data_IF_476708052503
#
_entry.id   IF_476708052503
#
_cell.length_a   1.000
_cell.length_b   1.000
_cell.length_c   1.000
_cell.angle_alpha   90.00
_cell.angle_beta   90.00
_cell.angle_gamma   90.00
#
_symmetry.space_group_name_H-M   'P 1'
#
loop_
_entity.id
_entity.type
_entity.pdbx_description
1 polymer ?
#
# COMPACT_ATOMS: atom_id res chain seq x y z
N UNK A 1 3.97 3.42 25.42
CA UNK A 1 2.70 3.40 24.90
C UNK A 1 2.80 3.28 23.67
N UNK A 2 2.17 2.09 22.72
CA UNK A 2 2.33 1.78 21.48
C UNK A 2 1.12 2.92 20.75
N UNK A 3 1.64 3.20 19.43
CA UNK A 3 0.19 3.94 18.77
C UNK A 3 -0.81 3.17 18.19
N UNK A 4 -1.99 4.16 18.62
CA UNK A 4 -3.69 3.65 18.30
C UNK A 4 -3.42 2.70 16.88
N UNK A 5 -4.09 2.37 16.53
CA UNK A 5 -4.26 1.60 15.62
C UNK A 5 -5.84 0.85 15.08
N UNK A 6 -6.65 0.85 14.19
CA UNK A 6 -7.91 0.01 14.12
C UNK A 6 -7.60 -0.66 12.55
N UNK A 7 -8.35 -1.55 12.01
CA UNK A 7 -8.36 -2.61 10.79
C UNK A 7 -9.63 -2.99 10.73
N UNK A 8 -11.20 -2.03 10.97
CA UNK A 8 -12.76 -2.36 11.08
C UNK A 8 -13.08 -2.56 9.84
N UNK A 9 -13.50 -3.95 9.07
CA UNK A 9 -14.07 -4.17 8.09
C UNK A 9 -15.45 -5.16 8.65
N UNK A 10 -16.40 -4.84 8.36
CA UNK A 10 -17.61 -6.04 8.58
C UNK A 10 -17.72 -6.96 7.92
N UNK A 11 -18.28 -8.17 8.57
CA UNK A 11 -18.87 -9.15 8.18
C UNK A 11 -19.51 -8.91 6.36
N UNK A 12 -20.58 -7.77 6.52
CA UNK A 12 -21.22 -7.41 5.71
C UNK A 12 -20.24 -7.24 4.22
N UNK A 13 -19.49 -5.79 4.67
CA UNK A 13 -18.59 -5.41 3.38
C UNK A 13 -17.66 -6.82 2.81
N UNK A 14 -17.25 -7.25 3.85
CA UNK A 14 -16.57 -8.45 3.84
C UNK A 14 -16.71 -9.30 2.40
N UNK A 15 -18.57 -9.77 2.43
CA UNK A 15 -19.41 -10.31 1.96
C UNK A 15 -19.46 -9.53 0.50
N UNK A 16 -19.48 -8.42 0.47
CA UNK A 16 -19.99 -7.53 -0.76
C UNK A 16 -18.54 -7.88 -1.67
N UNK A 17 -17.21 -7.46 -0.59
CA UNK A 17 -16.12 -7.68 -1.63
C UNK A 17 -15.47 -8.61 -2.49
N UNK A 18 -16.11 -9.95 -1.58
CA UNK A 18 -16.04 -11.28 -1.95
C UNK A 18 -17.03 -11.35 -3.07
N UNK A 19 -18.11 -11.12 -2.88
CA UNK A 19 -18.72 -11.20 -4.19
C UNK A 19 -18.74 -10.31 -5.37
N UNK A 20 -18.38 -8.78 -5.38
CA UNK A 20 -17.98 -8.59 -6.15
C UNK A 20 -16.59 -9.15 -7.23
N UNK A 21 -15.40 -9.65 -6.28
CA UNK A 21 -14.37 -10.19 -6.94
C UNK A 21 -15.07 -11.29 -7.61
N UNK A 22 -15.92 -12.31 -7.05
CA UNK A 22 -16.52 -13.35 -7.91
C UNK A 22 -17.16 -12.62 -9.57
N UNK A 23 -17.85 -11.71 -9.09
CA UNK A 23 -18.42 -10.72 -10.74
C UNK A 23 -17.25 -10.52 -11.32
N UNK A 24 -16.00 -9.99 -11.30
CA UNK A 24 -15.31 -9.49 -12.12
C UNK A 24 -14.51 -10.67 -12.64
N UNK A 25 -14.21 -11.98 -11.88
CA UNK A 25 -13.81 -13.24 -12.11
C UNK A 25 -14.60 -13.74 -13.30
N UNK A 26 -15.98 -13.49 -13.15
CA UNK A 26 -17.08 -13.66 -14.39
C UNK A 26 -17.07 -13.09 -15.78
N UNK A 27 -17.27 -11.75 -15.11
CA UNK A 27 -17.24 -10.51 -16.24
C UNK A 27 -15.86 -10.80 -17.08
N UNK A 28 -14.30 -10.50 -16.61
CA UNK A 28 -13.40 -10.70 -17.68
C UNK A 28 -12.62 -11.89 -17.33
N UNK A 29 -13.35 -13.27 -17.29
CA UNK A 29 -12.69 -14.79 -17.41
C UNK A 29 -11.18 -14.37 -16.87
N UNK A 30 -11.08 -13.98 -15.30
CA UNK A 30 -10.23 -14.51 -14.83
C UNK A 30 -9.83 -14.67 -13.76
N UNK A 31 -9.03 -15.40 -13.06
CA UNK A 31 -8.57 -15.89 -11.61
C UNK A 31 -8.06 -14.44 -10.98
N UNK A 32 -8.72 -14.46 -9.72
CA UNK A 32 -8.14 -13.67 -8.49
C UNK A 32 -7.17 -14.10 -8.07
N UNK A 33 -5.59 -13.97 -7.78
CA UNK A 33 -4.98 -14.63 -7.13
C UNK A 33 -4.37 -13.94 -5.65
N UNK A 34 -5.15 -12.87 -5.67
CA UNK A 34 -4.51 -12.18 -4.17
C UNK A 34 -5.65 -10.85 -4.12
N UNK A 35 -6.39 -10.24 -3.12
CA UNK A 35 -6.80 -9.46 -2.81
C UNK A 35 -7.05 -8.70 -1.39
N UNK A 36 -6.61 -7.60 -1.26
CA UNK A 36 -6.61 -6.72 0.35
C UNK A 36 -6.94 -5.98 0.22
N UNK A 37 -7.14 -4.89 1.61
CA UNK A 37 -7.38 -4.17 1.58
C UNK A 37 -6.05 -2.47 1.93
N UNK A 38 -6.30 -1.77 1.25
CA UNK A 38 -4.90 -0.62 0.77
C UNK A 38 -5.78 0.50 1.69
N UNK A 39 -5.11 1.68 1.56
CA UNK A 39 -5.32 2.84 2.07
C UNK A 39 -5.45 3.30 3.66
N UNK A 40 -6.40 4.16 3.95
CA UNK A 40 -6.43 4.26 5.31
C UNK A 40 -6.62 3.36 6.43
N UNK A 41 -7.65 2.31 5.76
CA UNK A 41 -7.98 0.81 6.44
C UNK A 41 -6.69 -0.26 6.44
N UNK A 42 -6.21 -0.32 5.43
CA UNK A 42 -4.90 -0.98 5.43
C UNK A 42 -3.43 -0.56 6.27
N UNK A 43 -3.64 0.85 6.40
CA UNK A 43 -2.76 1.70 7.03
C UNK A 43 -3.11 1.42 8.85
N UNK A 44 -4.27 1.87 9.32
CA UNK A 44 -4.99 1.39 10.33
C UNK A 44 -5.06 2.53 11.10
N UNK A 45 -5.34 3.26 10.02
CA UNK A 45 -5.92 4.39 11.05
C UNK A 45 -7.29 5.60 9.94
N UNK A 46 -7.89 4.10 9.59
CA UNK A 46 -9.50 4.51 9.02
C UNK A 46 -10.33 5.52 9.83
N UNK A 47 -11.02 6.38 9.07
CA UNK A 47 -12.46 6.68 9.81
C UNK A 47 -13.64 6.45 9.86
N UNK A 48 -14.98 6.66 10.00
CA UNK A 48 -15.81 5.85 9.92
C UNK A 48 -16.39 5.66 8.97
N UNK A 49 -16.37 7.33 8.16
CA UNK A 49 -16.40 7.24 6.18
C UNK A 49 -15.12 7.19 5.34
N UNK A 50 -14.22 6.78 5.48
CA UNK A 50 -13.18 5.94 4.85
C UNK A 50 -13.59 5.35 4.03
N UNK A 51 -13.48 5.22 2.19
CA UNK A 51 -13.59 4.27 1.24
C UNK A 51 -12.53 3.35 1.98
N UNK A 52 -13.42 1.89 1.20
CA UNK A 52 -12.59 0.45 1.34
C UNK A 52 -11.74 0.05 -0.24
N UNK A 53 -10.35 0.80 0.11
CA UNK A 53 -9.90 0.50 -1.14
C UNK A 53 -9.08 -0.94 -1.29
N UNK A 54 -10.01 -1.21 -1.91
CA UNK A 54 -10.08 -2.83 -2.08
C UNK A 54 -9.14 -2.83 -3.83
N UNK A 55 -8.17 -3.54 -3.65
CA UNK A 55 -6.86 -3.98 -4.57
C UNK A 55 -6.77 -5.22 -4.41
N UNK A 56 -6.19 -5.74 -5.99
CA UNK A 56 -6.09 -7.07 -6.28
C UNK A 56 -5.27 -7.47 -7.43
N UNK A 57 -4.88 -8.70 -7.13
CA UNK A 57 -3.73 -9.11 -8.72
C UNK A 57 -4.73 -10.25 -9.22
N UNK A 58 -4.61 -10.51 -10.50
CA UNK A 58 -5.06 -11.57 -11.07
C UNK A 58 -4.33 -12.09 -12.60
N UNK A 59 -5.00 -12.97 -12.94
CA UNK A 59 -4.55 -13.67 -13.88
C UNK A 59 -5.41 -13.95 -14.92
N UNK A 60 -5.17 -14.05 -16.64
CA UNK A 60 -5.92 -14.26 -17.61
C UNK A 60 -5.50 -16.13 -17.71
N UNK A 61 -6.44 -16.46 -18.67
CA UNK A 61 -6.43 -17.73 -19.29
C UNK A 61 -4.93 -17.34 -20.14
N UNK A 62 -4.70 -18.79 -20.87
CA UNK A 62 -3.02 -18.72 -21.34
C UNK A 62 -3.32 -18.13 -22.78
N UNK A 63 -4.61 -18.31 -23.47
CA UNK A 63 -4.92 -17.59 -24.70
C UNK A 63 -4.96 -16.22 -24.70
N UNK A 64 -4.99 -15.29 -23.73
CA UNK A 64 -5.55 -13.96 -23.49
C UNK A 64 -3.38 -13.40 -24.01
N UNK A 65 -2.89 -14.02 -23.52
CA UNK A 65 -1.48 -13.65 -23.48
C UNK A 65 -0.65 -13.90 -24.87
N UNK A 66 -1.32 -14.61 -25.34
CA UNK A 66 -0.97 -14.84 -26.92
C UNK A 66 -1.63 -13.86 -27.95
N UNK A 67 -2.10 -12.72 -27.57
CA UNK A 67 -2.92 -11.98 -28.30
C UNK A 67 -2.11 -10.90 -28.95
N UNK A 68 -2.16 -10.75 -30.33
CA UNK A 68 -1.47 -9.80 -30.97
C UNK A 68 -0.92 -8.31 -30.36
N UNK A 69 -2.77 -8.17 -30.50
CA UNK A 69 -2.44 -6.34 -29.95
C UNK A 69 -2.49 -6.76 -28.05
N UNK A 70 -1.87 -5.31 -27.77
CA UNK A 70 -1.54 -5.33 -26.41
C UNK A 70 -2.64 -5.48 -25.35
N UNK A 71 -3.22 -6.28 -24.81
CA UNK A 71 -4.53 -5.73 -23.87
C UNK A 71 -4.30 -5.09 -22.47
N UNK A 72 -5.13 -4.80 -21.76
CA UNK A 72 -5.77 -3.91 -21.02
C UNK A 72 -5.50 -4.88 -19.90
N UNK A 73 -4.20 -4.09 -19.04
CA UNK A 73 -3.71 -4.73 -17.48
C UNK A 73 -4.26 -4.39 -16.48
N UNK A 74 -5.40 -3.77 -16.46
CA UNK A 74 -6.06 -3.27 -15.20
C UNK A 74 -7.42 -3.74 -15.23
N UNK A 75 -8.05 -3.72 -14.25
CA UNK A 75 -9.78 -4.19 -14.02
C UNK A 75 -9.73 -2.59 -12.85
N UNK A 76 -10.54 -1.78 -12.99
CA UNK A 76 -11.29 -0.68 -12.19
C UNK A 76 -12.57 -1.00 -12.74
N UNK A 77 -13.39 -1.07 -11.46
CA UNK A 77 -14.50 -1.31 -11.05
C UNK A 77 -15.57 0.65 -10.54
N UNK A 78 -16.23 1.37 -11.36
CA UNK A 78 -16.27 2.33 -11.17
C UNK A 78 -16.95 2.51 -9.75
N UNK A 79 -16.54 3.28 -8.78
CA UNK A 79 -16.26 3.35 -7.40
C UNK A 79 -18.33 3.34 -7.13
N UNK A 80 -18.62 2.46 -6.49
CA UNK A 80 -19.83 2.38 -5.95
C UNK A 80 -20.02 2.24 -4.77
N UNK A 81 -20.70 3.48 -3.74
CA UNK A 81 -21.01 3.76 -2.64
C UNK A 81 -19.44 4.24 -1.91
N UNK A 82 -19.43 3.20 -1.48
CA UNK A 82 -17.82 3.60 -0.31
C UNK A 82 -16.76 2.30 -1.14
N UNK A 83 -17.05 1.79 -1.97
CA UNK A 83 -16.07 0.82 -2.49
C UNK A 83 -15.27 1.49 -3.51
N UNK A 84 -14.24 1.06 -3.82
CA UNK A 84 -12.95 1.79 -4.89
C UNK A 84 -11.84 0.30 -4.83
N UNK A 85 -12.65 -0.58 -5.99
CA UNK A 85 -12.11 -1.84 -6.48
C UNK A 85 -11.10 -1.93 -7.47
N UNK A 86 -9.92 -1.92 -7.67
CA UNK A 86 -9.32 -1.97 -8.26
C UNK A 86 -7.72 -3.25 -8.41
N UNK A 87 -7.37 -3.64 -9.51
CA UNK A 87 -6.18 -4.82 -9.90
C UNK A 87 -5.75 -4.71 -10.72
N UNK A 88 -4.91 -5.15 -10.68
CA UNK A 88 -3.76 -5.06 -11.98
C UNK A 88 -3.30 -6.91 -12.15
N UNK A 89 -2.72 -6.82 -13.53
CA UNK A 89 -2.88 -8.07 -14.46
C UNK A 89 -1.36 -8.47 -13.72
N UNK A 90 -1.11 -10.05 -13.23
CA UNK A 90 0.33 -10.73 -13.17
C UNK A 90 1.27 -10.37 -13.70
N UNK A 91 0.87 -10.01 -14.78
CA UNK A 91 2.13 -9.67 -15.69
C UNK A 91 2.67 -8.43 -15.38
N UNK A 92 1.53 -7.55 -14.84
CA UNK A 92 1.64 -6.16 -14.84
C UNK A 92 2.63 -5.80 -13.36
N UNK A 93 1.81 -6.43 -12.45
CA UNK A 93 1.95 -6.91 -10.86
C UNK A 93 3.72 -7.37 -10.95
N UNK A 94 4.64 -8.28 -11.70
CA UNK A 94 5.29 -8.50 -11.83
C UNK A 94 6.87 -8.09 -11.95
N UNK A 95 6.00 -7.36 -13.01
CA UNK A 95 7.11 -5.79 -13.50
C UNK A 95 7.36 -4.35 -12.46
N UNK A 96 6.00 -4.61 -12.05
CA UNK A 96 6.10 -3.59 -10.92
C UNK A 96 7.40 -3.99 -9.84
N UNK A 97 6.89 -5.21 -9.37
CA UNK A 97 7.91 -5.50 -8.39
C UNK A 97 8.97 -5.78 -9.19
N UNK A 98 9.61 -6.16 -10.17
CA UNK A 98 10.56 -6.16 -10.90
C UNK A 98 11.87 -4.39 -10.59
N UNK A 99 10.47 -3.24 -10.83
CA UNK A 99 11.12 -2.53 -10.92
C UNK A 99 10.65 -1.99 -9.46
N UNK A 100 10.72 -2.67 -8.10
CA UNK A 100 10.50 -2.17 -6.72
C UNK A 100 9.78 -1.20 -6.91
N UNK A 101 8.17 -1.39 -6.75
CA UNK A 101 7.41 -0.50 -6.81
C UNK A 101 6.97 -0.38 -5.60
N UNK A 102 6.77 0.76 -4.28
CA UNK A 102 6.31 0.52 -3.14
C UNK A 102 4.47 -0.13 -2.89
N UNK A 103 3.54 0.78 -4.31
CA UNK A 103 2.54 0.18 -3.75
C UNK A 103 2.05 -1.48 -3.88
N UNK A 104 2.65 -1.81 -4.95
CA UNK A 104 3.04 -3.76 -4.34
C UNK A 104 3.37 -4.05 -3.26
N UNK A 105 4.41 -3.95 -3.00
CA UNK A 105 5.02 -4.30 -2.01
C UNK A 105 4.34 -4.48 -0.24
N UNK A 106 3.37 -2.92 -0.49
CA UNK A 106 2.28 -2.35 0.53
C UNK A 106 1.01 -3.58 0.53
N UNK A 107 0.68 -3.54 -0.70
CA UNK A 107 -0.36 -4.74 -0.82
C UNK A 107 -0.37 -6.13 -0.67
N UNK A 108 1.09 -6.80 -0.72
CA UNK A 108 1.07 -7.68 -0.17
C UNK A 108 1.86 -8.39 1.32
N UNK A 109 2.26 -6.42 1.74
CA UNK A 109 2.15 -6.81 3.20
C UNK A 109 1.19 -6.12 4.13
N UNK A 110 -0.29 -6.40 3.22
CA UNK A 110 -1.84 -5.99 3.98
C UNK A 110 -1.78 -6.63 4.96
N UNK A 111 -2.62 -5.76 6.36
CA UNK A 111 -3.12 -6.64 7.25
C UNK A 111 -4.61 -6.89 7.01
N UNK A 112 -5.03 -6.79 6.32
CA UNK A 112 -6.42 -7.22 6.07
C UNK A 112 -6.23 -7.87 4.39
N UNK A 113 -6.49 -9.19 4.43
CA UNK A 113 -6.60 -9.91 3.19
C UNK A 113 -8.17 -10.44 3.16
N UNK A 114 -8.54 -9.91 1.82
CA UNK A 114 -10.04 -11.10 1.47
C UNK A 114 -9.88 -12.01 0.94
N UNK A 115 -9.31 -11.87 -0.23
CA UNK A 115 -8.68 -13.42 -1.16
C UNK A 115 -7.13 -13.52 -0.96
N UNK A 116 -7.22 -15.04 -1.08
CA UNK A 116 -5.49 -15.35 -1.81
C UNK A 116 -5.38 -16.71 -2.25
N UNK A 117 -4.70 -16.93 -3.10
CA UNK A 117 -4.16 -18.01 -3.40
C UNK A 117 -2.99 -18.97 -2.76
N UNK A 118 -3.06 -19.37 -2.04
CA UNK A 118 -1.74 -19.44 -0.91
C UNK A 118 -0.46 -20.00 -1.57
N UNK A 119 -0.43 -20.12 -2.44
CA UNK A 119 0.92 -20.84 -3.63
C UNK A 119 1.50 -19.40 -4.27
N UNK A 120 0.33 -19.01 -4.98
CA UNK A 120 0.92 -17.42 -5.51
C UNK A 120 1.35 -16.88 -4.90
N UNK A 121 0.66 -16.40 -3.74
CA UNK A 121 0.94 -15.44 -2.39
C UNK A 121 2.54 -15.51 -1.98
N UNK A 122 2.40 -16.56 -1.36
CA UNK A 122 3.65 -17.25 -0.38
C UNK A 122 4.90 -16.83 -1.84
N UNK A 123 4.58 -17.10 -2.60
CA UNK A 123 6.10 -17.30 -3.67
C UNK A 123 6.24 -15.56 -4.30
N UNK A 124 5.10 -14.63 -4.26
CA UNK A 124 5.31 -13.47 -4.80
C UNK A 124 5.81 -12.65 -3.23
N UNK A 125 5.15 -13.02 -1.98
CA UNK A 125 6.29 -12.35 -0.76
C UNK A 125 7.69 -13.65 -0.28
N UNK A 126 7.88 -14.27 -1.21
CA UNK A 126 9.16 -14.42 -0.99
C UNK A 126 10.05 -13.54 -2.33
N UNK A 127 9.64 -13.24 -3.10
CA UNK A 127 10.17 -12.66 -4.26
C UNK A 127 10.38 -11.32 -3.74
N UNK A 128 9.60 -10.44 -3.54
CA UNK A 128 9.23 -9.22 -3.28
C UNK A 128 10.97 -8.69 -2.47
N UNK A 129 11.53 -8.90 -1.46
CA UNK A 129 12.47 -8.64 -0.61
C UNK A 129 13.65 -8.47 -1.82
N UNK A 130 13.33 -9.43 -2.56
CA UNK A 130 14.75 -10.21 -3.34
C UNK A 130 14.69 -8.73 -4.09
N UNK A 131 13.62 -8.21 -5.15
CA UNK A 131 13.53 -6.73 -6.02
C UNK A 131 13.42 -5.63 -5.02
N UNK A 132 13.08 -5.77 -4.17
CA UNK A 132 13.10 -4.37 -3.21
C UNK A 132 14.61 -3.35 -3.22
N UNK A 133 14.45 -2.50 -3.94
CA UNK A 133 15.34 -1.24 -4.10
C UNK A 133 15.35 0.11 -2.76
N UNK A 134 15.70 0.04 -1.84
CA UNK A 134 15.76 0.83 -0.98
C UNK A 134 15.99 2.18 -1.69
N UNK A 135 16.87 2.43 -2.24
CA UNK A 135 17.18 3.84 -2.66
C UNK A 135 15.41 4.11 -3.56
N UNK A 136 14.88 3.12 -4.45
CA UNK A 136 13.76 3.59 -5.08
C UNK A 136 12.32 3.68 -4.30
N UNK A 137 12.43 2.97 -3.20
CA UNK A 137 11.63 3.15 -1.93
C UNK A 137 11.78 4.33 -1.24
N UNK A 138 13.05 4.88 -0.90
CA UNK A 138 12.79 6.01 -0.52
C UNK A 138 12.80 7.02 -0.99
N UNK A 139 12.78 7.01 -2.09
CA UNK A 139 12.75 8.32 -3.18
C UNK A 139 10.90 8.43 -3.44
N UNK A 140 10.46 6.73 -3.43
CA UNK A 140 9.43 7.47 -3.62
C UNK A 140 8.41 8.10 -2.42
N UNK A 141 8.76 7.55 -0.97
CA UNK A 141 8.18 7.51 -0.34
C UNK A 141 8.44 9.62 0.13
N UNK A 142 9.83 9.75 0.12
CA UNK A 142 10.11 11.46 0.30
C UNK A 142 9.55 11.98 -0.68
N UNK A 143 9.29 11.96 -1.77
CA UNK A 143 8.35 12.77 -2.99
C UNK A 143 6.95 12.42 -2.65
N UNK A 144 6.60 11.50 -2.22
CA UNK A 144 4.86 11.48 -1.58
C UNK A 144 4.93 12.77 -0.52
N UNK A 145 5.51 11.97 0.21
CA UNK A 145 5.41 13.09 1.45
C UNK A 145 5.46 14.28 1.25
N UNK A 146 6.82 15.23 1.16
CA UNK A 146 6.89 16.20 -0.06
C UNK A 146 5.68 17.14 -0.63
N UNK A 147 5.51 15.96 -1.23
CA UNK A 147 3.71 15.99 -2.51
C UNK A 147 2.91 16.84 -1.46
N UNK A 148 2.59 15.88 -0.46
CA UNK A 148 1.44 16.21 0.67
C UNK A 148 1.81 17.13 1.10
N UNK A 149 2.76 17.46 1.96
CA UNK A 149 3.44 18.48 2.77
C UNK A 149 3.01 19.58 2.15
N UNK A 150 3.77 20.40 0.78
CA UNK A 150 3.31 21.23 0.11
C UNK A 150 1.75 21.55 -0.40
N UNK A 151 1.20 20.26 -0.64
CA UNK A 151 -0.19 20.84 -1.31
C UNK A 151 -1.08 20.84 -0.10
N UNK A 152 -0.93 20.36 1.15
CA UNK A 152 -2.15 20.81 1.99
C UNK A 152 -1.68 21.12 3.29
N UNK A 153 -0.64 21.62 3.60
CA UNK A 153 -0.18 21.70 5.03
C UNK A 153 0.20 22.68 5.23
N UNK A 154 0.42 23.87 4.20
CA UNK A 154 1.11 24.94 4.57
C UNK A 154 0.08 26.43 5.12
N UNK A 155 -1.12 26.22 5.16
CA UNK A 155 -1.99 26.57 5.52
C UNK A 155 -2.55 26.91 7.26
N UNK A 156 -2.66 28.31 8.12
CA UNK A 156 -2.89 28.48 9.27
C UNK A 156 -4.00 27.00 9.56
N UNK A 157 -5.21 26.90 8.91
CA UNK A 157 -5.94 25.87 8.62
C UNK A 157 -5.70 24.80 7.87
N UNK A 158 -5.22 23.14 8.72
CA UNK A 158 -5.00 22.28 7.60
C UNK A 158 -6.11 21.04 7.66
N UNK A 159 -6.39 20.32 6.74
CA UNK A 159 -6.91 19.20 7.03
C UNK A 159 -6.33 18.08 7.59
N UNK A 160 -6.63 17.60 8.65
CA UNK A 160 -5.60 17.36 9.71
C UNK A 160 -5.72 15.40 9.19
N UNK A 161 -6.38 14.88 8.45
CA UNK A 161 -5.76 13.72 7.79
C UNK A 161 -4.79 13.87 6.90
N UNK A 162 -4.22 14.91 6.36
CA UNK A 162 -3.25 15.14 5.33
C UNK A 162 -1.90 14.89 6.28
N UNK A 163 -1.85 15.59 7.93
CA UNK A 163 -0.36 15.07 8.56
C UNK A 163 -0.21 13.59 8.17
N UNK A 164 -1.28 12.48 8.48
CA UNK A 164 -0.76 11.02 8.57
C UNK A 164 -0.30 10.52 7.31
N UNK A 165 -1.03 11.55 6.24
CA UNK A 165 -0.51 11.19 4.64
C UNK A 165 0.85 11.68 4.24
N UNK A 166 0.87 12.43 5.03
CA UNK A 166 2.73 13.21 4.87
C UNK A 166 3.58 12.10 6.17
N UNK A 167 3.15 11.82 7.63
CA UNK A 167 4.00 11.31 8.49
C UNK A 167 4.36 9.46 8.03
N UNK A 168 3.44 9.06 7.45
CA UNK A 168 3.48 7.84 7.07
C UNK A 168 4.39 7.65 6.16
N UNK A 169 4.59 8.35 5.00
CA UNK A 169 5.87 7.84 3.94
C UNK A 169 6.55 8.00 4.38
N UNK A 170 6.89 9.43 5.24
CA UNK A 170 7.79 10.25 6.13
C UNK A 170 8.83 8.75 6.44
N UNK A 171 7.82 9.11 7.60
CA UNK A 171 8.46 7.44 8.73
C UNK A 171 8.62 6.13 7.73
N UNK A 172 8.37 5.80 6.88
CA UNK A 172 8.79 4.68 5.70
C UNK A 172 10.16 4.93 5.47
N UNK A 173 10.31 6.00 4.82
CA UNK A 173 11.80 6.43 3.94
C UNK A 173 12.76 6.76 5.11
N UNK A 174 12.64 6.87 6.51
CA UNK A 174 13.10 6.66 7.38
C UNK A 174 13.68 5.31 8.04
N UNK A 175 12.74 4.33 8.27
CA UNK A 175 12.83 3.04 7.74
C UNK A 175 13.92 2.52 7.18
N UNK A 176 14.04 3.01 5.74
CA UNK A 176 14.75 2.74 5.07
C UNK A 176 15.96 3.27 4.98
N UNK A 177 16.22 4.09 5.89
CA UNK A 177 17.56 4.78 6.18
C UNK A 177 18.10 4.28 7.13
N UNK A 178 17.17 3.86 7.81
CA UNK A 178 17.86 2.78 9.22
C UNK A 178 17.96 1.41 9.02
N UNK A 179 18.40 1.45 7.47
CA UNK A 179 18.86 -0.14 6.79
C UNK A 179 17.99 -1.35 7.21
N UNK A 180 16.34 -1.20 7.39
CA UNK A 180 15.66 -1.80 7.98
C UNK A 180 14.87 -2.64 7.13
N UNK A 181 15.10 -2.68 5.51
CA UNK A 181 14.50 -3.04 4.17
C UNK A 181 13.35 -2.72 3.90
N UNK A 182 12.00 -3.48 3.44
CA UNK A 182 10.82 -3.43 3.53
C UNK A 182 10.13 -2.65 4.57
N UNK A 183 9.44 -1.05 4.37
CA UNK A 183 9.08 -0.83 5.76
C UNK A 183 7.36 -1.64 5.56
N UNK A 184 6.89 -1.63 6.64
CA UNK A 184 5.94 -2.58 6.97
C UNK A 184 4.40 -1.47 6.27
N UNK A 185 3.55 -2.04 5.82
CA UNK A 185 2.26 -1.09 5.92
C UNK A 185 1.69 -0.36 6.64
N UNK A 186 1.22 -0.79 8.14
CA UNK A 186 0.70 0.06 8.79
C UNK A 186 1.51 0.80 9.75
N UNK A 187 1.36 1.89 9.73
CA UNK A 187 1.68 3.44 10.67
C UNK A 187 2.20 3.16 12.00
N UNK A 188 1.13 1.80 12.82
CA UNK A 188 1.49 2.04 14.05
C UNK A 188 2.58 1.22 14.30
N UNK A 189 3.18 0.34 13.53
CA UNK A 189 4.59 -0.32 13.55
C UNK A 189 5.53 0.37 12.81
N UNK A 190 5.43 1.97 11.66
CA UNK A 190 6.27 2.08 11.41
C UNK A 190 6.60 3.41 12.38
N UNK A 191 5.55 3.89 12.94
CA UNK A 191 6.08 4.98 14.53
C UNK A 191 5.83 4.65 15.43
N UNK A 192 5.92 3.10 15.68
CA UNK A 192 6.58 2.44 17.06
C UNK A 192 8.03 2.42 17.21
N UNK A 193 8.85 2.30 15.96
CA UNK A 193 10.14 2.47 15.67
C UNK A 193 10.66 3.43 15.39
N UNK A 194 10.58 4.69 14.89
CA UNK A 194 10.98 5.37 14.51
C UNK A 194 10.33 6.78 15.23
N UNK A 195 9.44 7.23 15.81
CA UNK A 195 9.22 7.63 17.09
C UNK A 195 9.33 7.68 18.58
N UNK A 196 10.67 7.95 18.63
CA UNK A 196 11.83 7.98 19.70
C UNK A 196 10.78 8.59 20.93
N UNK A 197 10.50 10.62 20.62
CA UNK A 197 10.25 11.54 20.89
C UNK A 197 9.01 11.34 21.65
N UNK A 198 8.73 11.28 22.88
CA UNK A 198 7.40 11.33 23.57
C UNK A 198 6.59 12.21 23.89
N UNK A 199 6.86 13.55 23.60
CA UNK A 199 5.92 14.35 23.48
C UNK A 199 5.88 14.45 22.23
N UNK A 200 6.19 14.22 20.96
CA UNK A 200 5.58 14.06 19.47
C UNK A 200 4.56 12.58 19.50
N UNK A 201 5.23 11.70 20.13
CA UNK A 201 4.41 10.95 20.39
C UNK A 201 3.10 10.73 20.62
N UNK A 202 2.94 11.54 21.92
CA UNK A 202 1.13 11.70 22.32
C UNK A 202 0.43 12.93 21.06
N UNK A 203 1.34 13.97 20.54
CA UNK A 203 0.75 14.51 19.70
C UNK A 203 0.26 13.70 18.60
N UNK A 204 0.92 12.67 17.77
CA UNK A 204 0.65 11.91 16.75
C UNK A 204 -0.52 11.21 17.05
N UNK A 205 -0.98 10.45 18.56
CA UNK A 205 -1.49 9.73 19.33
C UNK A 205 -3.45 10.60 19.14
N UNK A 206 -2.85 11.74 19.66
CA UNK A 206 -4.11 12.74 19.61
C UNK A 206 -4.40 13.28 17.87
N UNK A 207 -3.61 13.34 16.95
CA UNK A 207 -3.91 12.83 15.77
C UNK A 207 -4.98 11.80 15.73
N UNK A 208 -4.43 10.74 15.69
CA UNK A 208 -4.84 9.12 15.60
C UNK A 208 -6.11 9.39 16.24
N UNK A 209 -6.80 9.73 17.00
CA UNK A 209 -7.71 9.37 17.87
C UNK A 209 -8.84 10.49 17.12
N UNK A 210 -8.45 11.72 17.06
CA UNK A 210 -9.52 12.60 16.24
C UNK A 210 -9.86 11.87 14.45
N UNK A 211 -8.89 11.57 13.96
CA UNK A 211 -8.92 10.95 12.81
C UNK A 211 -9.64 9.74 12.35
N UNK A 212 -9.97 8.84 13.69
CA UNK A 212 -10.33 7.43 13.81
C UNK A 212 -11.56 7.87 14.32
N UNK A 213 -11.79 9.17 14.89
CA UNK A 213 -13.55 9.39 15.17
C UNK A 213 -14.25 10.21 14.74
N UNK A 214 -13.71 11.09 13.76
CA UNK A 214 -14.43 12.22 12.41
C UNK A 214 -14.25 11.99 11.41
N UNK A 215 -15.01 12.92 10.58
CA UNK A 215 -15.46 12.74 8.98
C UNK A 215 -13.89 12.81 8.74
N UNK A 216 -13.55 12.76 7.00
CA UNK A 216 -12.73 12.93 6.25
C UNK A 216 -12.31 14.20 5.90
N UNK A 217 -13.08 14.95 6.15
CA UNK A 217 -13.10 16.53 5.99
C UNK A 217 -12.69 17.60 7.07
N UNK A 218 -12.22 17.00 7.99
CA UNK A 218 -11.82 17.88 9.63
C UNK A 218 -10.92 18.21 9.29
N UNK A 219 -10.87 19.81 9.20
CA UNK A 219 -10.04 21.02 8.91
C UNK A 219 -9.56 21.11 11.02
N UNK A 220 -8.75 21.89 11.05
CA UNK A 220 -7.96 22.67 12.56
C UNK A 220 -7.00 23.00 12.58
N UNK A 221 -6.63 23.43 13.30
CA UNK A 221 -5.47 24.43 13.58
C UNK A 221 -4.04 23.18 13.43
N UNK A 222 -2.73 23.65 13.17
CA UNK A 222 -1.51 23.34 12.53
C UNK A 222 -1.19 22.32 13.97
N UNK A 223 -0.91 20.76 14.11
CA UNK A 223 -0.09 19.73 14.86
C UNK A 223 1.40 20.83 15.14
N UNK A 224 1.68 21.51 16.30
CA UNK A 224 3.15 22.49 16.41
C UNK A 224 4.26 21.72 16.27
N UNK A 225 4.31 20.34 17.18
CA UNK A 225 5.60 19.53 16.88
C UNK A 225 5.69 18.62 15.72
N UNK A 226 4.57 17.80 15.04
CA UNK A 226 4.22 17.18 14.18
C UNK A 226 4.53 17.98 13.00
N UNK A 227 4.09 19.23 12.63
CA UNK A 227 5.19 20.06 11.56
C UNK A 227 6.57 20.13 11.71
N UNK A 228 6.55 20.55 12.83
CA UNK A 228 8.53 20.97 13.51
C UNK A 228 9.21 19.67 12.55
N UNK A 229 8.14 18.62 13.10
CA UNK A 229 9.38 17.47 12.73
C UNK A 229 9.15 16.93 11.15
N UNK A 230 8.05 17.31 10.56
CA UNK A 230 7.92 16.86 9.10
C UNK A 230 9.00 18.34 8.57
N UNK A 231 8.81 19.26 8.64
CA UNK A 231 9.83 20.22 8.15
C UNK A 231 11.15 19.85 8.26
N UNK A 232 11.12 19.65 9.64
CA UNK A 232 13.26 19.03 10.06
C UNK A 232 13.27 17.94 8.79
N UNK A 233 12.50 17.12 8.86
CA UNK A 233 12.89 15.60 8.32
C UNK A 233 12.84 15.91 6.82
N UNK A 234 12.20 16.73 6.08
CA UNK A 234 12.43 16.78 4.73
C UNK A 234 13.72 17.79 4.59
N UNK A 235 13.91 18.75 4.97
CA UNK A 235 14.89 19.68 5.13
C UNK A 235 16.17 18.69 5.09
N UNK A 236 16.23 17.69 6.02
CA UNK A 236 17.17 16.55 6.51
C UNK A 236 18.02 15.54 4.88
N UNK A 237 17.88 16.09 3.97
CA UNK A 237 18.29 15.05 2.61
C UNK A 237 19.16 14.27 2.78
N UNK A 238 20.22 14.50 3.29
CA UNK A 238 21.31 13.75 3.77
C UNK A 238 21.42 12.12 2.95
N UNK A 239 21.76 11.91 1.54
CA UNK A 239 21.62 10.33 1.27
C UNK A 239 22.72 9.34 2.25
N UNK A 240 22.57 8.40 2.85
CA UNK A 240 22.96 7.42 3.10
C UNK A 240 24.10 6.80 2.15
N UNK A 241 24.85 6.74 2.37
CA UNK A 241 26.09 6.05 1.46
C UNK A 241 25.95 4.96 0.83
N UNK A 242 25.31 3.72 1.25
CA UNK A 242 24.72 2.52 0.99
C UNK A 242 23.41 1.73 1.18
N UNK A 243 23.13 2.29 -0.16
CA UNK A 243 21.65 1.85 -0.52
C UNK A 243 21.90 0.16 -0.96
N UNK A 244 20.57 -0.80 -0.59
CA UNK A 244 20.77 -1.58 -0.84
C UNK A 244 20.33 -1.78 -2.15
N UNK A 245 20.30 -2.32 -3.48
CA UNK A 245 19.95 -2.07 -4.92
C UNK A 245 19.05 -3.69 -4.67
N UNK A 246 17.79 -3.24 -5.75
CA UNK A 246 17.35 -4.87 -5.66
C UNK A 246 17.72 -5.57 -6.66
N UNK A 247 18.21 -6.98 -6.44
CA UNK A 247 19.38 -7.24 -7.38
C UNK A 247 18.49 -9.27 -7.46
N UNK A 248 16.94 -9.10 -7.03
CA UNK A 248 16.35 -10.59 -7.76
C UNK A 248 16.77 -10.59 -9.27
N UNK A 249 16.44 -12.20 -9.45
CA UNK A 249 16.78 -12.76 -11.13
C UNK A 249 15.73 -12.27 -11.88
N UNK A 250 15.35 -11.58 -12.96
CA UNK A 250 14.51 -11.43 -13.63
C UNK A 250 13.61 -13.14 -14.25
N UNK A 251 14.72 -14.02 -13.95
CA UNK A 251 14.26 -15.26 -13.96
C UNK A 251 13.47 -15.92 -13.43
N UNK A 252 13.26 -15.54 -11.92
CA UNK A 252 12.59 -16.00 -11.19
C UNK A 252 11.11 -15.62 -11.19
N UNK A 253 10.67 -14.43 -11.93
CA UNK A 253 9.71 -13.88 -11.86
C UNK A 253 9.20 -14.27 -13.17
N UNK A 254 9.78 -14.85 -14.45
CA UNK A 254 9.74 -15.69 -15.48
C UNK A 254 8.96 -16.79 -15.14
N UNK A 255 10.05 -17.37 -14.71
CA UNK A 255 9.32 -18.86 -13.68
C UNK A 255 8.10 -18.95 -12.71
N UNK A 256 8.04 -17.97 -11.94
CA UNK A 256 6.46 -18.12 -11.81
C UNK A 256 5.43 -17.31 -12.13
N UNK A 257 5.20 -16.39 -13.18
CA UNK A 257 4.30 -15.83 -14.45
C UNK A 257 4.30 -17.44 -15.07
N UNK A 258 4.97 -18.30 -15.95
CA UNK A 258 4.67 -19.24 -16.45
C UNK A 258 4.05 -20.34 -15.80
N UNK A 259 4.78 -20.81 -14.82
CA UNK A 259 4.13 -21.72 -13.97
C UNK A 259 2.49 -21.23 -13.34
N UNK A 260 2.43 -20.39 -12.82
CA UNK A 260 0.77 -19.49 -12.80
C UNK A 260 -0.08 -19.72 -13.83
N UNK A 261 0.62 -19.43 -14.96
CA UNK A 261 -0.22 -18.70 -16.07
C UNK A 261 -0.98 -20.32 -16.22
N UNK A 262 0.29 -21.46 -16.61
CA UNK A 262 -0.13 -22.66 -16.84
C UNK A 262 -0.66 -23.50 -16.13
N UNK A 263 -1.07 -23.30 -15.05
CA UNK A 263 -1.73 -24.11 -13.93
C UNK A 263 -2.91 -24.27 -14.57
N UNK A 264 -3.57 -22.14 -14.86
CA UNK A 264 -4.98 -22.87 -15.02
C UNK A 264 -5.44 -22.95 -16.96
N UNK A 265 -4.13 -23.74 -17.33
CA UNK A 265 -4.56 -24.62 -18.87
C UNK A 265 -5.28 -26.35 -18.50
N UNK A 266 -5.87 -26.45 -17.13
CA UNK A 266 -6.21 -27.55 -17.46
C UNK A 266 -7.42 -27.77 -16.16
N UNK A 267 -8.70 -28.06 -17.62
CA UNK A 267 -9.78 -28.23 -17.08
C UNK A 267 -9.92 -28.94 -16.13
N UNK A 268 -10.74 -28.36 -15.10
CA UNK A 268 -11.26 -29.68 -14.22
C UNK A 268 -11.95 -30.52 -14.18
#
# INVERSE_FOLDING_TARGET
MSFLYAHPVSADIRARVLSELADIERRHDVRVLFACESGSRGWGFASPDSDYDVRFVYVHRPAWYLSVEPQRDVIEVPISDELDVGGWELRKALQLMHRSNPTLLEWLASPIVYREDPAAVQRMRALAPTFFSERRGRWHYLSMAAKNFRGYLQGESVRLKKYLYVLRPLLAAQWIDAGRGMPPMRFADLADVMVADAPLREEINRLLAIKMASSEAEYGARFPRIHAFVEQALAAQALPADFRQGGGDPAALDAFFYATVMADSHPS
#
